data_IF_424254478587
#
_entry.id   IF_424254478587
#
_cell.length_a   1.000
_cell.length_b   1.000
_cell.length_c   1.000
_cell.angle_alpha   90.00
_cell.angle_beta   90.00
_cell.angle_gamma   90.00
#
_symmetry.space_group_name_H-M   'P 1'
#
loop_
_entity.id
_entity.type
_entity.pdbx_description
1 polymer ?
#
# COMPACT_ATOMS: atom_id res chain seq x y z
N UNK A 1 -13.46 -1.68 -35.96
CA UNK A 1 -12.61 -2.36 -35.20
C UNK A 1 -11.88 -1.38 -34.04
N UNK A 2 -12.40 -0.27 -34.15
CA UNK A 2 -12.03 0.77 -33.06
C UNK A 2 -13.50 0.81 -32.06
N UNK A 3 -15.05 0.61 -33.12
CA UNK A 3 -15.85 1.04 -31.76
C UNK A 3 -15.89 -0.39 -30.74
N UNK A 4 -15.63 -1.31 -31.46
CA UNK A 4 -15.34 -2.54 -31.18
C UNK A 4 -14.57 -2.49 -29.42
N UNK A 5 -13.34 -2.06 -29.53
CA UNK A 5 -12.18 -1.81 -28.48
C UNK A 5 -12.72 -0.76 -27.17
N UNK A 6 -13.49 0.20 -27.71
CA UNK A 6 -14.07 1.26 -27.04
C UNK A 6 -15.07 0.67 -25.88
N UNK A 7 -16.16 0.25 -26.15
CA UNK A 7 -17.28 -1.03 -25.76
C UNK A 7 -16.92 -1.23 -24.81
N UNK A 8 -15.75 -2.72 -25.71
CA UNK A 8 -15.07 -3.80 -24.11
C UNK A 8 -14.48 -2.94 -23.18
N UNK A 9 -13.76 -1.84 -23.33
CA UNK A 9 -13.40 -1.03 -22.76
C UNK A 9 -14.15 -0.13 -21.72
N UNK A 10 -15.18 0.21 -21.92
CA UNK A 10 -16.18 1.08 -21.39
C UNK A 10 -17.10 0.19 -20.26
N UNK A 11 -17.11 -1.09 -20.64
CA UNK A 11 -18.02 -2.53 -19.99
C UNK A 11 -16.80 -3.00 -19.09
N UNK A 12 -15.62 -3.16 -19.20
CA UNK A 12 -14.49 -3.63 -18.49
C UNK A 12 -14.30 -2.34 -16.84
N UNK A 13 -14.22 -1.08 -17.47
CA UNK A 13 -14.25 -0.12 -16.84
C UNK A 13 -15.53 -0.25 -15.72
N UNK A 14 -16.88 -0.13 -16.18
CA UNK A 14 -17.60 -0.73 -15.43
C UNK A 14 -18.15 -1.18 -14.35
N UNK A 15 -17.60 -2.59 -14.93
CA UNK A 15 -17.46 -3.69 -14.31
C UNK A 15 -16.29 -3.87 -13.23
N UNK A 16 -15.41 -3.23 -13.57
CA UNK A 16 -14.39 -2.88 -12.26
C UNK A 16 -15.13 -2.04 -11.59
N UNK A 17 -15.43 -1.10 -11.77
CA UNK A 17 -16.14 0.07 -10.67
C UNK A 17 -17.68 -0.40 -9.83
N UNK A 18 -18.03 -1.51 -10.69
CA UNK A 18 -18.86 -2.19 -9.51
C UNK A 18 -18.26 -3.06 -8.83
N UNK A 19 -17.11 -4.17 -8.97
CA UNK A 19 -16.83 -4.93 -8.29
C UNK A 19 -15.83 -4.09 -7.49
N UNK A 20 -15.25 -3.05 -7.90
CA UNK A 20 -14.41 -2.40 -6.66
C UNK A 20 -15.09 -1.27 -5.60
N UNK A 21 -16.31 -1.14 -6.02
CA UNK A 21 -17.38 -0.32 -5.06
C UNK A 21 -17.83 -1.60 -3.95
N UNK A 22 -18.29 -2.79 -4.48
CA UNK A 22 -18.86 -3.88 -4.19
C UNK A 22 -17.54 -4.31 -3.27
N UNK A 23 -16.31 -4.31 -2.75
CA UNK A 23 -15.52 -5.07 -2.24
C UNK A 23 -15.00 -3.96 -1.33
N UNK A 24 -15.04 -3.06 -1.74
CA UNK A 24 -15.45 -1.69 -0.52
C UNK A 24 -16.79 -2.37 0.34
N UNK A 25 -17.55 -1.81 -0.31
CA UNK A 25 -18.67 -1.90 0.70
C UNK A 25 -19.01 -3.08 1.52
N UNK A 26 -18.29 -4.26 0.77
CA UNK A 26 -17.89 -5.30 2.00
C UNK A 26 -16.66 -5.54 3.31
N UNK A 27 -16.19 -4.86 2.86
CA UNK A 27 -14.98 -4.29 4.05
C UNK A 27 -15.69 -2.95 4.65
N UNK A 28 -16.37 -2.38 4.20
CA UNK A 28 -17.17 -1.24 5.29
C UNK A 28 -17.67 -1.62 6.18
N UNK A 29 -19.10 -2.93 5.68
CA UNK A 29 -19.34 -3.77 6.76
C UNK A 29 -19.09 -4.49 7.67
N UNK A 30 -18.08 -5.11 7.40
CA UNK A 30 -17.66 -6.26 8.83
C UNK A 30 -16.37 -4.86 9.11
N UNK A 31 -16.22 -3.67 9.05
CA UNK A 31 -15.35 -2.84 9.54
C UNK A 31 -16.35 -2.30 10.69
N UNK A 32 -17.52 -1.86 10.24
CA UNK A 32 -18.74 -1.24 11.09
C UNK A 32 -19.33 -2.65 12.06
N UNK A 33 -19.55 -3.77 11.25
CA UNK A 33 -19.82 -4.77 12.61
C UNK A 33 -18.78 -4.89 13.66
N UNK A 34 -17.52 -3.96 13.96
CA UNK A 34 -16.63 -4.72 14.63
C UNK A 34 -16.83 -3.80 15.77
N UNK A 35 -17.16 -4.86 17.05
CA UNK A 35 -17.49 -4.08 18.80
C UNK A 35 -16.13 -3.32 18.68
N UNK A 36 -14.75 -3.95 18.89
CA UNK A 36 -13.73 -3.38 19.29
C UNK A 36 -13.34 -2.53 18.86
N UNK A 37 -12.89 -1.30 19.42
CA UNK A 37 -12.41 -0.26 19.31
C UNK A 37 -10.82 -0.16 19.30
N UNK A 38 -9.82 0.34 18.08
CA UNK A 38 -8.84 0.62 18.55
C UNK A 38 -8.15 0.90 19.69
N UNK A 39 -8.40 1.96 20.46
CA UNK A 39 -8.57 2.30 21.65
C UNK A 39 -8.41 1.05 22.62
N UNK A 40 -9.75 1.05 22.78
CA UNK A 40 -9.13 -0.52 23.93
C UNK A 40 -8.41 -1.14 23.84
N UNK A 41 -8.46 -1.61 22.50
CA UNK A 41 -6.76 -2.74 22.23
C UNK A 41 -5.99 -2.32 22.78
N UNK A 42 -5.56 -0.95 22.58
CA UNK A 42 -4.43 0.10 23.20
C UNK A 42 -4.27 0.52 24.23
N UNK A 43 -5.08 0.07 24.92
CA UNK A 43 -5.12 0.24 26.42
C UNK A 43 -3.70 -0.16 27.22
N UNK A 44 -3.31 -0.97 26.75
CA UNK A 44 -2.08 -1.79 27.09
C UNK A 44 -0.89 -1.42 26.42
N UNK A 45 -0.72 -0.46 25.52
CA UNK A 45 0.23 -0.16 24.45
C UNK A 45 0.67 0.87 25.00
N UNK A 46 2.14 1.24 25.14
CA UNK A 46 2.42 2.53 25.50
C UNK A 46 2.31 3.41 24.57
N UNK A 47 1.71 4.59 24.58
CA UNK A 47 1.23 5.90 22.78
C UNK A 47 2.64 6.01 22.08
N UNK A 48 4.01 6.36 23.44
CA UNK A 48 5.34 6.92 22.56
C UNK A 48 5.87 5.03 22.09
N UNK A 49 5.46 4.24 22.22
CA UNK A 49 5.97 2.81 21.52
C UNK A 49 5.43 3.00 20.36
N UNK A 50 4.04 3.10 20.33
CA UNK A 50 3.26 2.98 19.30
C UNK A 50 3.84 4.37 17.94
N UNK A 51 3.72 5.36 18.70
CA UNK A 51 4.77 6.48 17.63
C UNK A 51 6.68 6.26 17.35
N UNK A 52 6.62 5.34 17.95
CA UNK A 52 8.36 5.39 17.88
C UNK A 52 8.22 4.06 16.61
N UNK A 53 7.05 2.87 16.76
CA UNK A 53 7.07 2.11 15.49
C UNK A 53 6.96 2.68 14.43
N UNK A 54 5.28 3.78 14.26
CA UNK A 54 5.10 4.63 13.29
C UNK A 54 6.11 5.09 12.21
N UNK A 55 6.98 5.93 13.15
CA UNK A 55 8.11 6.23 12.54
C UNK A 55 9.36 5.76 12.08
N UNK A 56 9.94 4.57 13.14
CA UNK A 56 10.98 4.17 12.75
C UNK A 56 10.79 3.09 11.85
N UNK A 57 9.46 2.01 11.98
CA UNK A 57 9.14 0.86 10.86
C UNK A 57 9.40 1.61 9.37
N UNK A 58 8.69 2.83 8.97
CA UNK A 58 8.55 2.96 7.39
C UNK A 58 10.55 3.61 7.04
N UNK A 59 11.01 4.53 8.14
CA UNK A 59 12.59 4.60 7.94
C UNK A 59 13.03 4.05 7.30
N UNK A 60 13.52 2.42 8.43
CA UNK A 60 14.27 1.22 7.82
C UNK A 60 13.71 0.72 6.53
N UNK A 61 12.34 0.86 6.15
CA UNK A 61 12.29 0.47 4.97
C UNK A 61 12.36 0.91 3.85
N UNK A 62 12.58 2.43 3.69
CA UNK A 62 12.66 3.39 2.74
C UNK A 62 14.92 3.23 2.76
N UNK A 63 15.39 3.33 3.90
CA UNK A 63 16.82 3.27 4.32
C UNK A 63 17.41 2.03 3.75
N UNK A 64 16.66 0.76 3.56
CA UNK A 64 16.86 -0.48 3.33
C UNK A 64 16.82 -0.28 1.54
N UNK A 65 16.06 0.09 1.28
CA UNK A 65 15.61 -0.20 -0.27
C UNK A 65 16.55 0.73 -0.93
N UNK A 66 16.66 1.87 -0.04
CA UNK A 66 17.80 2.79 -0.44
C UNK A 66 19.25 2.69 -0.73
N UNK A 67 19.56 1.76 0.43
CA UNK A 67 21.12 0.96 0.38
C UNK A 67 21.21 0.03 -0.86
N UNK A 68 19.89 -0.53 -1.03
CA UNK A 68 19.99 -1.75 -1.98
C UNK A 68 20.30 -1.25 -2.98
N UNK A 69 19.04 -0.04 -3.44
CA UNK A 69 19.10 0.74 -4.97
C UNK A 69 20.79 1.19 -5.28
N UNK A 70 21.63 1.62 -4.10
CA UNK A 70 22.90 1.96 -4.17
C UNK A 70 23.91 1.06 -4.55
N UNK A 71 23.54 -0.68 -4.02
CA UNK A 71 24.71 -1.60 -4.27
C UNK A 71 24.50 -1.87 -5.42
N UNK A 72 23.37 -2.19 -5.67
CA UNK A 72 22.84 -2.35 -7.46
C UNK A 72 23.38 -1.63 -8.45
N UNK A 73 23.25 -0.26 -7.67
CA UNK A 73 23.91 0.50 -9.07
C UNK A 73 25.14 0.50 -8.88
N UNK A 74 25.97 0.00 -8.39
CA UNK A 74 27.21 0.24 -8.34
C UNK A 74 28.32 -1.17 -8.69
N UNK A 75 26.88 -1.78 -8.42
CA UNK A 75 27.58 -3.44 -8.96
C UNK A 75 27.74 -3.50 -10.97
N UNK A 76 29.20 -4.01 -11.10
CA UNK A 76 29.05 -4.00 -12.48
C UNK A 76 28.74 -4.80 -12.99
N UNK A 77 28.51 -6.24 -12.59
CA UNK A 77 28.12 -7.06 -13.07
C UNK A 77 25.79 -7.19 -13.65
N UNK A 78 25.54 -6.53 -12.37
CA UNK A 78 23.85 -6.10 -12.78
C UNK A 78 24.07 -5.16 -13.78
N UNK A 79 24.34 -4.40 -14.43
CA UNK A 79 24.76 -3.44 -15.27
C UNK A 79 24.77 -1.84 -14.28
N UNK A 80 25.87 -1.49 -13.80
CA UNK A 80 26.15 -0.14 -13.52
C UNK A 80 25.50 0.92 -14.67
N UNK A 81 25.08 1.94 -14.27
CA UNK A 81 24.35 3.13 -14.58
C UNK A 81 23.34 2.80 -15.29
N UNK A 82 22.18 2.14 -15.05
CA UNK A 82 20.86 2.12 -15.21
C UNK A 82 19.98 2.67 -14.31
N UNK A 83 20.14 4.25 -14.17
CA UNK A 83 19.40 4.87 -12.78
C UNK A 83 17.59 5.29 -13.10
N UNK A 84 17.12 4.84 -13.76
CA UNK A 84 15.73 3.82 -13.98
C UNK A 84 15.61 2.83 -13.44
N UNK A 85 16.16 2.05 -12.71
CA UNK A 85 16.15 1.33 -11.95
C UNK A 85 15.78 1.79 -10.51
N UNK A 86 16.24 2.51 -9.83
CA UNK A 86 16.24 3.22 -8.86
C UNK A 86 14.42 3.86 -8.43
N UNK A 87 13.97 4.15 -8.95
CA UNK A 87 12.61 4.16 -8.82
C UNK A 87 11.41 3.35 -8.15
N UNK A 88 11.74 2.14 -9.36
CA UNK A 88 11.17 0.86 -9.02
C UNK A 88 11.12 0.12 -7.97
N UNK A 89 12.61 0.53 -7.52
CA UNK A 89 12.91 0.01 -6.25
C UNK A 89 12.16 0.26 -4.81
N UNK A 90 12.53 1.95 -5.02
CA UNK A 90 11.49 3.03 -4.09
C UNK A 90 10.15 2.98 -4.32
N UNK A 91 9.71 2.74 -5.02
CA UNK A 91 8.29 2.62 -5.20
C UNK A 91 7.14 1.28 -4.22
N UNK A 92 7.68 0.16 -4.19
CA UNK A 92 7.40 -0.96 -3.14
C UNK A 92 7.95 0.02 -1.80
N UNK A 93 8.42 0.44 -1.26
CA UNK A 93 9.02 0.82 -0.28
C UNK A 93 8.05 2.00 0.49
N UNK A 94 7.97 3.05 -0.72
CA UNK A 94 7.35 3.95 -0.41
C UNK A 94 5.89 3.31 0.26
N UNK A 95 5.35 2.59 -0.96
CA UNK A 95 3.97 1.78 -0.53
C UNK A 95 3.65 1.24 0.95
N UNK A 96 4.66 0.74 1.29
CA UNK A 96 4.80 -0.05 2.17
C UNK A 96 4.69 0.87 4.20
N UNK A 97 5.51 2.09 3.61
CA UNK A 97 5.55 3.15 4.28
C UNK A 97 4.40 3.69 4.58
N UNK A 98 3.68 4.21 3.69
CA UNK A 98 2.61 4.58 3.61
C UNK A 98 1.09 3.84 4.18
N UNK A 99 1.27 2.87 3.91
CA UNK A 99 0.11 1.62 5.20
C UNK A 99 0.63 1.77 5.97
N UNK A 100 2.24 1.96 6.50
CA UNK A 100 2.23 1.64 8.09
C UNK A 100 1.78 3.12 8.59
N UNK A 101 2.28 4.37 7.88
CA UNK A 101 1.79 5.63 8.14
C UNK A 101 0.42 5.54 8.56
N UNK A 102 -0.80 5.23 7.41
CA UNK A 102 -2.09 4.91 7.78
C UNK A 102 -2.68 4.12 9.14
N UNK A 103 -2.08 3.30 9.42
CA UNK A 103 -2.06 2.49 10.50
C UNK A 103 -2.00 3.23 11.59
N UNK A 104 -0.41 3.46 11.96
CA UNK A 104 -0.17 4.52 12.75
C UNK A 104 -1.35 5.14 12.80
N UNK A 105 -1.48 6.63 12.30
CA UNK A 105 -2.67 7.03 12.59
C UNK A 105 -3.56 7.00 12.86
N UNK A 106 -3.88 6.05 12.67
CA UNK A 106 -5.39 4.91 12.92
C UNK A 106 -5.72 4.77 14.51
N UNK A 107 -4.49 4.29 15.27
CA UNK A 107 -3.77 4.16 16.40
C UNK A 107 -3.43 5.01 17.28
N UNK A 108 -2.97 6.44 16.49
CA UNK A 108 -2.59 7.58 17.25
C UNK A 108 -3.95 8.21 17.70
N UNK A 109 -4.38 8.65 16.46
CA UNK A 109 -5.48 9.46 16.02
C UNK A 109 -6.88 9.87 16.02
N UNK A 110 -7.18 8.27 15.73
CA UNK A 110 -8.81 7.88 15.34
C UNK A 110 -8.88 6.74 16.85
N UNK A 111 -8.54 6.54 18.12
CA UNK A 111 -8.82 5.64 18.69
C UNK A 111 -10.37 4.67 18.74
N UNK A 112 -11.70 5.79 17.86
CA UNK A 112 -12.76 5.84 17.95
C UNK A 112 -13.06 5.06 16.82
N UNK A 113 -11.95 4.85 15.88
CA UNK A 113 -12.06 3.41 15.01
C UNK A 113 -11.97 1.86 15.08
N UNK A 114 -13.04 1.49 14.54
CA UNK A 114 -13.39 0.06 14.86
C UNK A 114 -11.63 -0.66 14.54
N UNK A 115 -11.45 -2.09 15.05
CA UNK A 115 -10.23 -2.60 14.98
C UNK A 115 -9.74 -3.12 13.63
N UNK A 116 -11.15 -3.48 13.22
CA UNK A 116 -11.27 -4.07 11.86
C UNK A 116 -11.08 -3.45 10.77
N UNK A 117 -11.07 -1.98 11.23
CA UNK A 117 -10.22 -0.72 9.65
C UNK A 117 -8.40 -1.13 9.70
N UNK A 118 -7.91 -1.17 11.03
CA UNK A 118 -6.21 -1.62 10.93
C UNK A 118 -5.70 -2.81 10.53
N UNK A 119 -7.22 -3.91 10.73
CA UNK A 119 -7.14 -5.51 10.68
C UNK A 119 -6.90 -5.20 8.99
N UNK A 120 -7.73 -4.80 8.70
CA UNK A 120 -8.14 -4.60 6.98
C UNK A 120 -6.72 -3.94 6.50
N UNK A 121 -6.20 -2.76 7.16
CA UNK A 121 -4.98 -2.49 6.18
C UNK A 121 -3.89 -3.59 6.51
N UNK A 122 -3.84 -4.19 7.40
CA UNK A 122 -2.90 -5.21 7.83
C UNK A 122 -2.96 -6.23 6.44
N UNK A 123 -3.76 -7.18 7.15
CA UNK A 123 -4.05 -8.56 6.67
C UNK A 123 -4.01 -8.16 5.12
N UNK A 124 -5.08 -7.33 4.13
CA UNK A 124 -5.14 -6.72 2.97
C UNK A 124 -4.45 -5.71 2.42
N UNK A 125 -4.06 -4.99 2.81
CA UNK A 125 -2.89 -3.80 2.10
C UNK A 125 -1.28 -4.14 2.47
N UNK A 126 -1.07 -4.70 3.57
CA UNK A 126 0.08 -4.90 3.91
C UNK A 126 0.74 -6.16 3.67
N UNK A 127 0.08 -7.58 3.96
CA UNK A 127 -0.10 -8.62 3.65
C UNK A 127 -0.18 -9.48 2.04
N UNK A 128 -1.42 -8.96 2.05
CA UNK A 128 -1.50 -9.66 0.41
C UNK A 128 -1.56 -8.34 -0.41
N UNK A 129 -0.91 -7.08 0.06
CA UNK A 129 -0.80 -6.51 -1.12
C UNK A 129 1.02 -6.10 -1.35
N UNK A 130 1.08 -5.51 -0.42
CA UNK A 130 2.69 -4.51 0.08
C UNK A 130 3.45 -5.93 0.02
N UNK A 131 4.03 -6.70 0.72
CA UNK A 131 4.49 -7.88 0.46
C UNK A 131 4.90 -8.99 -0.92
N UNK A 132 3.76 -9.03 -1.35
CA UNK A 132 4.06 -9.53 -2.74
C UNK A 132 4.54 -8.49 -4.23
N UNK A 133 4.26 -7.62 -3.93
CA UNK A 133 4.49 -6.16 -4.71
C UNK A 133 6.23 -5.98 -4.26
N UNK A 134 6.73 -6.26 -3.35
CA UNK A 134 7.73 -6.13 -3.15
C UNK A 134 8.82 -7.35 -3.43
N UNK A 135 8.42 -7.94 -3.58
CA UNK A 135 9.29 -9.27 -4.42
C UNK A 135 9.04 -9.53 -5.48
N UNK A 136 7.81 -9.16 -6.25
CA UNK A 136 8.00 -8.78 -7.36
C UNK A 136 8.47 -8.27 -8.36
N UNK A 137 8.55 -6.60 -7.49
CA UNK A 137 9.55 -5.80 -7.79
C UNK A 137 11.13 -5.89 -8.09
N UNK A 138 11.02 -6.76 -6.53
CA UNK A 138 12.57 -7.01 -6.63
C UNK A 138 13.31 -7.88 -7.68
N UNK A 139 12.52 -8.88 -8.18
CA UNK A 139 12.73 -9.47 -9.41
C UNK A 139 12.68 -8.77 -10.81
N UNK A 140 12.07 -7.81 -10.62
CA UNK A 140 11.85 -7.21 -11.93
C UNK A 140 12.86 -6.13 -12.08
N UNK A 141 13.03 -5.47 -11.06
CA UNK A 141 14.39 -4.59 -10.92
C UNK A 141 16.12 -5.57 -11.56
N UNK A 142 16.03 -6.76 -11.26
CA UNK A 142 16.98 -7.38 -11.79
C UNK A 142 17.48 -8.17 -13.27
N UNK A 143 15.64 -8.51 -13.40
CA UNK A 143 15.92 -9.10 -14.73
C UNK A 143 15.19 -8.56 -15.67
N UNK A 144 15.08 -7.26 -15.85
CA UNK A 144 13.52 -6.98 -16.81
C UNK A 144 14.49 -6.27 -18.01
N UNK A 145 12.91 -6.39 -18.84
CA UNK A 145 11.90 -5.95 -19.71
C UNK A 145 11.48 -5.03 -19.74
N UNK A 146 11.37 -3.40 -20.26
CA UNK A 146 10.69 -1.94 -19.83
C UNK A 146 9.37 -2.22 -19.74
N UNK A 147 8.60 -3.22 -20.59
CA UNK A 147 7.23 -3.21 -20.14
C UNK A 147 6.45 -3.33 -18.79
N UNK A 148 7.47 -4.34 -18.60
CA UNK A 148 6.67 -5.21 -17.43
C UNK A 148 6.74 -4.33 -15.80
N UNK A 149 7.52 -3.11 -16.01
CA UNK A 149 8.00 -2.52 -15.44
C UNK A 149 7.32 -1.01 -15.57
N UNK A 150 6.22 -0.82 -16.36
CA UNK A 150 5.38 0.04 -16.76
C UNK A 150 4.13 -0.64 -15.84
N UNK A 151 3.68 -1.75 -16.24
CA UNK A 151 2.61 -2.40 -15.88
C UNK A 151 2.84 -2.25 -14.02
N UNK A 152 3.88 -2.42 -13.39
CA UNK A 152 4.53 -2.45 -11.75
C UNK A 152 3.84 -1.27 -11.41
N UNK A 153 4.37 -0.22 -12.15
CA UNK A 153 4.21 1.15 -11.73
C UNK A 153 2.77 1.47 -11.80
N UNK A 154 2.01 1.42 -12.82
CA UNK A 154 0.55 1.43 -12.79
C UNK A 154 -0.13 0.98 -11.92
N UNK A 155 0.06 -0.30 -11.29
CA UNK A 155 -0.53 -1.32 -10.02
C UNK A 155 -0.06 -0.68 -8.89
N UNK A 156 0.91 -0.28 -8.47
CA UNK A 156 1.74 0.63 -7.40
C UNK A 156 0.63 1.79 -7.34
N UNK A 157 0.90 2.54 -8.31
CA UNK A 157 0.06 3.59 -8.31
C UNK A 157 -1.74 3.74 -7.96
N UNK A 158 -2.60 2.35 -8.66
CA UNK A 158 -3.69 2.24 -8.19
C UNK A 158 -3.49 1.75 -6.91
N UNK A 159 -2.87 1.14 -6.39
CA UNK A 159 -2.60 0.35 -4.79
C UNK A 159 -2.80 1.66 -3.67
N UNK A 160 -1.53 2.63 -4.14
CA UNK A 160 -1.41 3.68 -3.27
C UNK A 160 -2.80 4.81 -3.43
N UNK A 161 -3.03 5.09 -4.49
CA UNK A 161 -4.35 5.74 -4.38
C UNK A 161 -5.69 5.08 -3.63
N UNK A 162 -5.66 3.53 -3.28
CA UNK A 162 -7.00 2.75 -2.87
C UNK A 162 -6.31 3.06 -1.15
N UNK A 163 -5.51 2.98 -1.00
CA UNK A 163 -4.95 2.81 0.47
C UNK A 163 -5.08 4.43 0.86
N UNK A 164 -5.13 5.37 0.31
CA UNK A 164 -5.30 6.95 0.46
C UNK A 164 -6.57 6.59 0.51
N UNK A 165 -7.71 6.79 -0.33
CA UNK A 165 -9.08 7.07 -0.07
C UNK A 165 -9.44 6.12 0.78
N UNK A 166 -9.37 4.96 1.19
CA UNK A 166 -9.53 4.47 2.45
C UNK A 166 -9.06 4.81 3.27
N UNK A 167 -7.72 5.62 3.76
CA UNK A 167 -7.44 6.01 4.86
C UNK A 167 -8.54 7.21 4.93
N UNK A 168 -8.83 8.28 4.01
CA UNK A 168 -9.54 9.58 4.33
C UNK A 168 -11.16 9.39 4.42
N UNK A 169 -11.19 7.92 4.06
CA UNK A 169 -12.57 7.98 4.21
C UNK A 169 -12.75 7.04 6.06
N UNK A 170 -11.88 6.87 6.08
CA UNK A 170 -11.88 6.37 7.98
C UNK A 170 -11.65 7.74 8.54
N UNK A 171 -11.15 8.64 8.21
CA UNK A 171 -10.40 9.55 9.07
C UNK A 171 -12.08 10.46 8.99
N UNK A 172 -12.53 10.62 7.75
CA UNK A 172 -13.93 11.15 7.89
C UNK A 172 -14.56 10.65 8.67
N UNK A 173 -15.07 9.57 8.77
CA UNK A 173 -15.66 8.18 9.16
C UNK A 173 -15.88 8.69 11.16
N UNK A 174 -14.62 8.78 10.86
CA UNK A 174 -14.45 8.64 13.03
C UNK A 174 -13.29 9.35 13.34
N UNK A 175 -13.06 10.53 12.64
CA UNK A 175 -12.48 12.08 13.17
C UNK A 175 -13.68 12.59 13.81
N UNK A 176 -14.22 12.21 14.87
CA UNK A 176 -15.10 13.52 15.89
C UNK A 176 -14.56 14.30 16.58
#
# INVERSE_FOLDING_TARGET
>A
MVLLATRVQEMTLKFLDHDASRAFEWVMQAVASSELTIGEKNQMTSRLAQWIITIWVPSIFIFSFAALGFIIYNDPNQGAGFLWRLPFLMLPAIYVAMIYVAMGYLRLFVPSAPFAAWEALYKGAYMCTAMPSVMINFFVALYCQVWIVLASACLQALLMAAVVAFWIWVVRTYSK
#
